data_IF_196684334783
#
_entry.id   IF_196684334783
#
_cell.length_a   1.000
_cell.length_b   1.000
_cell.length_c   1.000
_cell.angle_alpha   90.00
_cell.angle_beta   90.00
_cell.angle_gamma   90.00
#
_symmetry.space_group_name_H-M   'P 1'
#
loop_
_entity.id
_entity.type
_entity.pdbx_description
1 polymer ?
#
# COMPACT_ATOMS: atom_id res chain seq x y z
N UNK A 1 -65.01 9.24 -17.59
CA UNK A 1 -65.97 8.04 -16.96
C UNK A 1 -64.97 6.82 -15.35
N UNK A 2 -64.91 7.70 -14.74
CA UNK A 2 -65.49 7.27 -13.43
C UNK A 2 -66.24 6.03 -12.69
N UNK A 3 -65.46 5.50 -11.68
CA UNK A 3 -66.07 4.49 -10.62
C UNK A 3 -65.95 3.18 -11.01
N UNK A 4 -65.13 2.68 -9.61
CA UNK A 4 -64.73 1.58 -8.70
C UNK A 4 -66.60 0.99 -7.82
N UNK A 5 -66.70 0.50 -7.27
CA UNK A 5 -65.92 -0.47 -6.57
C UNK A 5 -66.24 -1.96 -6.37
N UNK A 6 -65.85 -3.36 -5.60
CA UNK A 6 -66.68 -4.33 -4.85
C UNK A 6 -65.63 -5.08 -4.07
N UNK A 7 -66.01 -4.99 -2.75
CA UNK A 7 -65.57 -5.97 -1.18
C UNK A 7 -65.53 -7.12 -1.02
N UNK A 8 -64.50 -7.93 -0.74
CA UNK A 8 -64.81 -8.90 0.22
C UNK A 8 -65.74 -10.40 0.69
N UNK A 9 -65.55 -11.56 1.08
CA UNK A 9 -64.23 -11.92 1.77
C UNK A 9 -64.54 -13.29 2.38
N UNK A 10 -63.83 -14.00 2.37
CA UNK A 10 -64.07 -15.41 3.58
C UNK A 10 -62.53 -16.09 4.00
N UNK A 11 -61.77 -16.28 4.69
CA UNK A 11 -61.28 -17.60 6.06
C UNK A 11 -62.24 -18.50 6.40
N UNK A 12 -61.82 -19.52 7.12
CA UNK A 12 -61.03 -19.72 8.00
C UNK A 12 -60.46 -21.57 7.80
N UNK A 13 -59.27 -21.89 8.19
CA UNK A 13 -58.65 -23.14 9.14
C UNK A 13 -58.46 -24.42 8.19
N UNK A 14 -57.54 -25.24 8.21
CA UNK A 14 -57.14 -25.79 10.02
C UNK A 14 -55.33 -26.70 10.20
N UNK A 15 -55.33 -26.40 11.04
CA UNK A 15 -53.99 -27.64 12.22
C UNK A 15 -53.51 -28.71 11.38
N UNK A 16 -52.42 -28.95 11.50
CA UNK A 16 -52.00 -30.52 11.81
C UNK A 16 -50.55 -30.34 12.98
N UNK A 17 -51.07 -30.89 14.06
CA UNK A 17 -49.86 -31.34 15.61
C UNK A 17 -50.08 -32.67 15.22
N UNK A 18 -49.06 -33.47 15.52
CA UNK A 18 -48.78 -34.42 16.17
C UNK A 18 -47.46 -34.62 16.37
N UNK A 19 -46.30 -35.21 17.01
CA UNK A 19 -47.02 -36.17 18.62
C UNK A 19 -46.05 -36.79 19.42
N UNK A 20 -45.87 -36.81 20.49
CA UNK A 20 -44.51 -37.13 21.38
C UNK A 20 -44.63 -38.50 21.28
N UNK A 21 -43.24 -38.84 22.02
CA UNK A 21 -43.48 -40.44 22.51
C UNK A 21 -41.96 -40.85 22.52
N UNK A 22 -40.35 -40.92 23.61
CA UNK A 22 -40.66 -40.67 24.95
C UNK A 22 -40.22 -42.62 25.00
N UNK A 23 -39.04 -42.48 25.91
CA UNK A 23 -38.23 -43.94 27.25
C UNK A 23 -37.26 -43.43 27.73
N UNK A 24 -36.95 -43.76 28.65
CA UNK A 24 -36.06 -43.56 29.51
C UNK A 24 -35.28 -45.50 29.51
N UNK A 25 -33.87 -45.79 29.70
CA UNK A 25 -33.16 -46.42 30.77
C UNK A 25 -31.85 -46.71 30.73
N UNK A 26 -30.90 -46.67 30.99
CA UNK A 26 -30.57 -47.50 32.69
C UNK A 26 -29.54 -48.74 32.37
N UNK A 27 -28.28 -48.23 32.62
CA UNK A 27 -27.75 -49.46 33.76
C UNK A 27 -26.32 -49.73 32.67
N UNK A 28 -24.92 -50.19 33.42
CA UNK A 28 -23.82 -50.42 33.84
C UNK A 28 -23.85 -51.65 33.68
N UNK A 29 -22.46 -52.12 33.57
CA UNK A 29 -21.30 -53.39 34.19
C UNK A 29 -20.46 -53.24 33.20
N UNK A 30 -19.28 -53.95 33.81
CA UNK A 30 -18.28 -54.23 35.36
C UNK A 30 -17.16 -55.16 34.48
N UNK A 31 -16.41 -54.87 34.97
CA UNK A 31 -15.12 -56.54 35.34
C UNK A 31 -13.50 -55.65 34.96
N UNK A 32 -12.92 -55.29 36.51
CA UNK A 32 -12.01 -55.89 37.15
C UNK A 32 -10.89 -56.48 36.46
N UNK A 33 -9.88 -56.51 37.08
CA UNK A 33 -8.90 -57.04 37.12
C UNK A 33 -7.32 -56.96 37.54
N UNK A 34 -6.84 -56.88 38.92
CA UNK A 34 -5.90 -56.57 39.70
C UNK A 34 -4.98 -58.20 39.70
N UNK A 35 -3.83 -57.36 39.64
CA UNK A 35 -2.60 -58.03 40.43
C UNK A 35 -1.51 -59.55 39.51
N UNK A 36 -0.27 -58.81 39.56
CA UNK A 36 0.97 -59.14 39.98
C UNK A 36 1.00 -60.82 40.26
N UNK A 37 2.36 -61.13 38.86
CA UNK A 37 3.63 -61.93 39.49
C UNK A 37 5.22 -61.23 39.18
N UNK A 38 6.24 -61.17 40.15
CA UNK A 38 7.77 -61.17 39.94
C UNK A 38 8.09 -62.54 38.89
N UNK A 39 9.38 -62.52 38.75
CA UNK A 39 10.46 -62.85 38.91
C UNK A 39 11.61 -62.38 37.86
N UNK A 40 12.96 -62.10 38.31
CA UNK A 40 14.39 -62.18 38.51
C UNK A 40 15.22 -62.19 37.03
N UNK A 41 16.23 -61.68 36.81
CA UNK A 41 17.32 -61.56 37.57
C UNK A 41 18.27 -60.96 36.56
N UNK A 42 19.55 -59.78 37.46
CA UNK A 42 20.36 -59.39 36.57
C UNK A 42 21.03 -58.04 37.05
N UNK A 43 22.44 -58.15 37.35
CA UNK A 43 23.16 -56.88 38.22
C UNK A 43 23.83 -56.18 36.73
N UNK A 44 24.86 -55.47 37.14
CA UNK A 44 24.88 -53.92 37.82
C UNK A 44 25.38 -53.36 36.11
N UNK A 45 25.22 -51.44 35.82
CA UNK A 45 25.40 -50.86 34.93
C UNK A 45 26.28 -50.12 35.49
N UNK A 46 27.50 -49.93 35.51
CA UNK A 46 28.12 -48.87 35.67
C UNK A 46 28.17 -47.65 34.57
N UNK A 47 28.18 -46.51 35.11
CA UNK A 47 27.95 -44.88 34.34
C UNK A 47 29.17 -44.41 34.01
N UNK A 48 30.36 -45.02 33.42
CA UNK A 48 31.25 -43.78 32.84
C UNK A 48 30.30 -42.43 32.42
N UNK A 49 31.58 -41.38 32.63
CA UNK A 49 31.69 -40.29 32.55
C UNK A 49 31.39 -39.89 31.02
N UNK A 50 30.88 -39.18 30.66
CA UNK A 50 31.25 -38.23 29.43
C UNK A 50 30.82 -37.05 29.67
N UNK A 51 31.74 -36.24 29.41
CA UNK A 51 31.54 -34.81 29.42
C UNK A 51 31.15 -33.96 27.91
N UNK A 52 30.36 -33.06 27.64
CA UNK A 52 30.39 -31.94 27.11
C UNK A 52 30.23 -31.68 25.45
N UNK A 53 28.59 -31.68 25.46
CA UNK A 53 28.65 -30.92 23.92
C UNK A 53 27.14 -29.70 24.32
N UNK A 54 26.65 -29.07 25.02
CA UNK A 54 25.55 -28.39 25.09
C UNK A 54 25.64 -26.96 24.85
N UNK A 55 26.20 -26.55 24.74
CA UNK A 55 26.83 -24.77 24.45
C UNK A 55 27.10 -24.19 23.26
N UNK A 56 27.45 -24.50 22.32
CA UNK A 56 27.28 -24.95 20.78
C UNK A 56 26.13 -24.31 19.88
N UNK A 57 25.01 -25.10 20.55
CA UNK A 57 23.87 -25.29 19.59
C UNK A 57 22.92 -23.95 20.21
N UNK A 58 23.04 -23.56 21.50
CA UNK A 58 22.39 -22.23 21.58
C UNK A 58 22.37 -20.89 20.78
N UNK A 59 23.69 -20.72 20.67
CA UNK A 59 24.50 -19.60 20.04
C UNK A 59 24.15 -19.56 18.61
N UNK A 60 23.96 -21.06 18.32
CA UNK A 60 23.97 -20.84 16.35
C UNK A 60 22.13 -20.78 16.38
N UNK A 61 21.50 -21.33 17.23
CA UNK A 61 19.69 -20.72 16.60
C UNK A 61 19.28 -19.48 17.30
N UNK A 62 19.62 -18.99 18.52
CA UNK A 62 19.63 -17.21 18.66
C UNK A 62 20.54 -16.55 17.83
N UNK A 63 21.84 -17.31 16.97
CA UNK A 63 22.36 -16.27 15.73
C UNK A 63 21.24 -16.18 14.44
N UNK A 64 20.67 -17.47 14.55
CA UNK A 64 20.03 -17.48 12.87
C UNK A 64 18.57 -16.72 13.17
N UNK A 65 18.08 -16.64 14.52
CA UNK A 65 17.02 -15.96 14.96
C UNK A 65 16.77 -14.62 14.85
N UNK A 66 18.29 -14.18 15.54
CA UNK A 66 18.78 -12.58 15.66
C UNK A 66 19.06 -11.86 14.29
N UNK A 67 20.20 -12.45 13.10
CA UNK A 67 20.38 -12.66 12.38
C UNK A 67 19.05 -11.72 11.11
N UNK A 68 17.67 -12.36 11.02
CA UNK A 68 17.01 -12.04 10.23
C UNK A 68 16.41 -10.85 10.83
N UNK A 69 16.19 -10.40 12.34
CA UNK A 69 15.72 -9.56 13.13
C UNK A 69 16.49 -8.42 12.90
N UNK A 70 17.97 -8.17 13.62
CA UNK A 70 18.89 -7.31 13.11
C UNK A 70 18.53 -6.48 11.71
N UNK A 71 18.48 -7.40 10.97
CA UNK A 71 18.19 -6.58 9.43
C UNK A 71 16.62 -5.59 9.43
N UNK A 72 15.85 -6.52 10.01
CA UNK A 72 14.54 -5.85 10.09
C UNK A 72 14.37 -4.94 11.17
N UNK A 73 15.41 -4.91 12.27
CA UNK A 73 15.70 -3.47 13.39
C UNK A 73 16.56 -2.38 12.84
N UNK A 74 17.41 -2.55 11.62
CA UNK A 74 18.82 -1.76 10.90
C UNK A 74 17.08 -0.60 10.05
N UNK A 75 15.64 -0.73 9.56
CA UNK A 75 14.36 -0.72 9.18
C UNK A 75 14.11 0.48 10.52
N UNK A 76 14.16 0.26 11.52
CA UNK A 76 13.62 1.03 12.46
C UNK A 76 14.60 2.28 12.83
N UNK A 77 16.08 2.25 12.67
CA UNK A 77 16.56 3.44 13.07
C UNK A 77 17.12 4.29 12.07
N UNK A 78 16.41 5.88 12.42
CA UNK A 78 16.84 6.53 11.15
C UNK A 78 18.33 7.08 11.75
N UNK A 79 19.56 6.20 11.30
CA UNK A 79 20.82 6.44 12.04
C UNK A 79 21.63 6.29 10.98
N UNK A 80 21.03 6.46 9.39
CA UNK A 80 21.57 7.14 8.23
C UNK A 80 22.05 8.01 8.04
N UNK A 81 23.38 8.17 7.44
CA UNK A 81 24.20 9.70 6.65
C UNK A 81 22.75 10.67 6.79
N UNK A 82 23.34 11.61 7.20
CA UNK A 82 22.45 13.12 7.08
C UNK A 82 22.19 13.30 5.19
N UNK A 83 21.28 13.25 4.12
CA UNK A 83 21.30 13.86 3.08
C UNK A 83 20.44 14.69 2.17
N UNK A 84 20.93 15.33 1.36
CA UNK A 84 20.39 16.20 0.20
C UNK A 84 19.94 15.53 -0.99
N UNK A 85 18.80 15.82 -1.40
CA UNK A 85 18.67 16.07 -2.63
C UNK A 85 19.09 16.97 -3.36
N UNK A 86 19.28 18.08 -3.67
CA UNK A 86 19.66 18.95 -4.12
C UNK A 86 21.27 19.05 -4.60
N UNK A 87 22.24 17.89 -4.07
CA UNK A 87 23.51 17.70 -4.70
C UNK A 87 23.86 16.73 -5.36
N UNK A 88 24.29 17.06 -6.72
CA UNK A 88 24.32 16.24 -8.12
C UNK A 88 25.16 14.87 -7.22
N UNK A 89 24.89 13.61 -7.96
CA UNK A 89 25.15 12.49 -8.28
C UNK A 89 27.00 12.61 -8.16
N UNK A 90 28.49 12.14 -7.47
CA UNK A 90 29.60 12.22 -7.52
C UNK A 90 29.91 12.45 -8.36
N UNK A 91 29.72 12.12 -9.71
CA UNK A 91 30.06 11.86 -11.03
C UNK A 91 29.42 13.12 -12.20
N UNK A 92 28.49 13.56 -10.80
CA UNK A 92 27.87 14.99 -12.08
C UNK A 92 28.84 16.11 -12.22
N UNK A 93 29.47 16.69 -13.10
CA UNK A 93 29.96 18.32 -13.16
C UNK A 93 28.74 19.56 -13.19
N UNK A 94 29.09 20.22 -11.94
CA UNK A 94 27.82 21.51 -12.51
C UNK A 94 28.18 22.36 -13.52
N UNK A 95 27.38 22.47 -14.73
CA UNK A 95 27.42 23.59 -15.69
C UNK A 95 27.09 24.85 -15.53
N UNK A 96 27.65 26.03 -15.50
CA UNK A 96 27.14 27.11 -15.61
C UNK A 96 25.49 27.55 -15.89
N UNK A 97 25.12 28.19 -15.39
CA UNK A 97 23.01 28.44 -15.50
C UNK A 97 23.01 29.68 -16.40
N UNK A 98 22.55 30.02 -16.91
CA UNK A 98 21.52 30.44 -17.59
C UNK A 98 19.80 30.90 -17.41
N UNK A 99 19.97 31.90 -16.33
CA UNK A 99 18.16 32.01 -16.35
C UNK A 99 17.43 31.88 -17.31
N UNK A 100 16.27 30.95 -17.68
CA UNK A 100 15.47 30.42 -17.97
C UNK A 100 14.37 31.08 -17.33
N UNK A 101 13.54 31.81 -18.14
CA UNK A 101 11.95 32.32 -17.58
C UNK A 101 11.44 30.96 -17.05
N UNK A 102 10.63 31.48 -15.43
CA UNK A 102 10.39 30.43 -14.86
C UNK A 102 9.10 29.89 -15.83
N UNK A 103 9.38 28.57 -15.70
CA UNK A 103 8.10 27.75 -16.33
C UNK A 103 6.61 27.45 -15.30
N UNK A 104 5.90 28.18 -15.35
CA UNK A 104 4.29 28.30 -14.30
C UNK A 104 3.60 26.64 -14.28
N UNK A 105 4.66 25.83 -14.96
CA UNK A 105 4.05 24.24 -14.70
C UNK A 105 4.99 23.49 -13.10
N UNK A 106 6.09 24.49 -13.29
CA UNK A 106 7.22 23.84 -12.32
C UNK A 106 6.96 24.86 -11.03
N UNK A 107 6.85 23.52 -9.61
CA UNK A 107 6.93 24.00 -8.17
C UNK A 107 8.72 23.92 -8.08
N UNK A 108 9.21 25.49 -7.33
CA UNK A 108 10.72 24.96 -7.05
C UNK A 108 10.25 24.97 -5.83
N UNK A 109 11.09 24.00 -4.33
CA UNK A 109 11.04 23.87 -3.79
C UNK A 109 10.83 25.06 -2.47
N UNK A 110 9.81 25.21 -1.99
CA UNK A 110 9.82 26.44 -1.08
C UNK A 110 9.91 26.42 0.47
N UNK A 111 10.52 25.27 0.95
CA UNK A 111 10.98 24.74 2.21
C UNK A 111 9.69 24.76 2.95
N UNK A 112 9.83 24.46 4.03
CA UNK A 112 10.84 24.43 5.34
C UNK A 112 11.34 23.12 4.58
N UNK A 113 13.18 22.98 4.66
CA UNK A 113 13.92 21.96 4.41
C UNK A 113 13.70 20.79 5.14
N UNK A 114 12.92 19.49 4.76
CA UNK A 114 13.13 18.53 5.65
C UNK A 114 14.54 17.93 5.99
N UNK A 115 14.91 17.03 6.97
CA UNK A 115 16.14 16.58 7.43
C UNK A 115 15.94 14.77 6.76
N UNK A 116 16.69 14.82 5.83
CA UNK A 116 16.51 13.48 5.09
C UNK A 116 17.99 12.38 5.61
N UNK A 117 17.82 11.56 5.76
CA UNK A 117 18.82 10.30 6.55
C UNK A 117 18.78 9.02 5.39
N UNK A 118 19.69 8.63 4.68
CA UNK A 118 20.11 7.89 3.84
C UNK A 118 19.53 6.74 4.15
N UNK A 119 18.56 5.63 4.28
CA UNK A 119 18.72 4.44 4.17
C UNK A 119 18.83 3.12 3.55
N UNK A 120 19.51 3.97 2.38
CA UNK A 120 19.63 2.67 1.08
C UNK A 120 20.86 3.89 -0.05
N UNK A 121 21.58 3.40 -0.42
CA UNK A 121 21.77 3.77 -1.87
C UNK A 121 21.97 2.41 -3.01
N UNK A 122 21.44 2.82 -4.04
CA UNK A 122 21.62 2.09 -5.02
C UNK A 122 22.30 1.80 -6.10
N UNK A 123 22.07 0.50 -6.68
CA UNK A 123 23.42 0.41 -8.02
C UNK A 123 24.20 1.72 -8.39
N UNK A 124 23.12 2.50 -9.14
CA UNK A 124 23.50 3.49 -9.93
C UNK A 124 23.55 4.79 -8.73
N UNK A 125 23.89 4.46 -7.94
CA UNK A 125 24.23 5.44 -7.08
C UNK A 125 23.32 6.66 -6.40
N UNK A 126 22.09 6.84 -6.59
CA UNK A 126 20.81 6.76 -6.19
C UNK A 126 20.73 6.69 -4.99
N UNK A 127 20.11 7.29 -4.04
CA UNK A 127 19.99 7.18 -2.61
C UNK A 127 18.22 7.63 -2.14
N UNK A 128 17.84 6.60 -1.60
CA UNK A 128 16.39 6.44 -0.88
C UNK A 128 16.63 7.36 0.65
N UNK A 129 16.28 8.20 0.63
CA UNK A 129 16.23 9.17 1.79
C UNK A 129 14.76 8.97 2.93
N UNK A 130 15.28 8.90 4.13
CA UNK A 130 14.30 8.92 5.16
C UNK A 130 14.28 10.17 5.83
N UNK A 131 12.37 10.55 6.48
CA UNK A 131 11.92 11.37 7.27
C UNK A 131 11.27 11.63 8.46
N UNK A 132 11.34 11.88 9.45
CA UNK A 132 10.05 11.66 10.75
C UNK A 132 9.43 13.09 10.08
N UNK A 133 7.87 13.35 9.81
CA UNK A 133 7.37 14.13 9.34
C UNK A 133 5.86 14.61 10.28
N UNK A 134 5.84 15.90 10.83
CA UNK A 134 4.99 16.12 12.14
C UNK A 134 3.55 16.87 10.88
N UNK A 135 2.83 16.17 10.74
CA UNK A 135 1.67 16.47 9.46
C UNK A 135 0.68 17.28 10.41
N UNK A 136 1.01 18.95 9.77
CA UNK A 136 0.05 19.57 10.79
C UNK A 136 -1.38 19.43 10.77
N UNK A 137 -2.19 18.87 9.47
CA UNK A 137 -3.10 19.13 8.85
C UNK A 137 -4.21 17.91 9.78
N UNK A 138 -2.97 16.60 9.65
CA UNK A 138 -3.53 15.38 9.86
C UNK A 138 -2.98 15.57 11.25
N UNK A 139 -2.70 16.11 12.33
CA UNK A 139 -1.93 15.70 13.44
C UNK A 139 -0.84 14.67 14.02
N UNK A 140 -0.81 14.25 13.12
CA UNK A 140 -0.05 12.45 12.79
C UNK A 140 1.45 12.63 12.66
N UNK A 141 2.37 11.85 13.60
CA UNK A 141 3.46 11.96 13.02
C UNK A 141 4.58 10.66 12.54
N UNK A 142 4.81 10.48 11.19
CA UNK A 142 5.23 9.50 10.80
C UNK A 142 6.50 9.35 9.83
N UNK A 143 6.77 8.30 9.29
CA UNK A 143 8.42 8.38 8.76
C UNK A 143 7.86 8.36 7.14
N UNK A 144 8.28 9.29 6.46
CA UNK A 144 8.23 9.04 5.16
C UNK A 144 9.43 9.03 4.35
N UNK A 145 9.66 8.04 3.46
CA UNK A 145 10.90 7.54 2.66
C UNK A 145 10.96 8.22 1.43
N UNK A 146 11.75 8.85 0.74
CA UNK A 146 12.10 9.60 -0.63
C UNK A 146 12.68 8.77 -1.43
N UNK A 147 12.53 8.48 -2.77
CA UNK A 147 13.75 8.47 -4.00
C UNK A 147 13.74 9.71 -4.64
N UNK A 148 14.32 9.88 -5.55
CA UNK A 148 14.45 11.05 -6.95
C UNK A 148 15.38 10.15 -7.78
N UNK A 149 14.45 10.03 -8.82
CA UNK A 149 15.49 9.03 -10.11
C UNK A 149 16.79 9.82 -10.75
N UNK A 150 17.76 9.41 -11.31
CA UNK A 150 19.03 9.67 -11.72
C UNK A 150 18.58 11.38 -12.72
N UNK A 151 17.34 11.55 -13.31
CA UNK A 151 17.46 12.46 -14.27
C UNK A 151 16.93 13.78 -13.21
N UNK A 152 16.89 13.24 -12.03
CA UNK A 152 16.48 14.52 -10.86
C UNK A 152 17.81 15.62 -11.10
N UNK A 153 18.87 14.92 -11.03
CA UNK A 153 20.23 15.35 -10.88
C UNK A 153 21.30 15.55 -12.20
N UNK A 154 20.26 15.74 -13.26
CA UNK A 154 20.95 16.62 -14.01
C UNK A 154 20.53 17.52 -14.90
N UNK A 155 22.18 18.21 -14.98
CA UNK A 155 21.40 19.53 -15.19
C UNK A 155 21.18 20.47 -16.37
N UNK A 156 20.39 19.11 -17.31
CA UNK A 156 19.21 19.70 -18.53
C UNK A 156 17.93 19.18 -17.83
N UNK A 157 17.74 18.93 -16.93
CA UNK A 157 16.61 18.65 -15.90
C UNK A 157 16.74 19.41 -14.92
N UNK A 158 17.65 20.74 -14.33
CA UNK A 158 17.87 21.46 -13.27
C UNK A 158 16.88 22.56 -13.23
N UNK A 159 15.83 23.15 -14.16
CA UNK A 159 14.67 24.14 -14.19
C UNK A 159 12.99 22.73 -14.30
N UNK A 160 13.16 21.63 -14.10
CA UNK A 160 12.22 21.19 -14.22
C UNK A 160 11.34 20.39 -13.31
N UNK A 161 9.99 20.40 -13.14
CA UNK A 161 9.30 19.74 -12.43
C UNK A 161 9.26 18.16 -12.92
N UNK A 162 9.51 17.07 -11.64
CA UNK A 162 9.36 15.85 -11.47
C UNK A 162 7.64 15.33 -11.02
N UNK A 163 7.31 14.18 -11.86
CA UNK A 163 5.70 13.74 -11.66
C UNK A 163 6.33 12.72 -10.40
N UNK A 164 5.19 12.75 -9.15
CA UNK A 164 4.89 11.97 -8.12
C UNK A 164 4.45 10.91 -8.06
N UNK A 165 4.86 9.37 -7.49
CA UNK A 165 4.31 8.30 -7.72
C UNK A 165 4.22 8.06 -5.89
N UNK A 166 3.35 8.39 -5.42
CA UNK A 166 3.19 8.12 -3.63
C UNK A 166 2.89 6.20 -4.04
N UNK A 167 3.86 5.76 -3.50
CA UNK A 167 3.83 4.07 -3.31
C UNK A 167 3.29 3.79 -1.89
N UNK A 168 2.05 2.93 -2.12
CA UNK A 168 1.48 2.83 -0.63
C UNK A 168 1.62 1.16 -0.70
N UNK A 169 2.36 0.21 1.07
CA UNK A 169 2.14 -0.81 0.96
C UNK A 169 1.17 -1.08 1.50
N UNK A 170 0.97 -2.55 1.90
CA UNK A 170 -0.30 -3.48 2.31
C UNK A 170 -0.42 -3.47 3.34
N UNK A 171 -1.08 -4.15 4.12
CA UNK A 171 -1.69 -3.72 5.48
C UNK A 171 -1.52 -3.50 6.68
N UNK A 172 -0.32 -3.71 7.11
CA UNK A 172 0.41 -3.67 8.35
C UNK A 172 1.18 -2.04 7.96
N UNK A 173 2.13 -1.83 6.71
CA UNK A 173 2.03 -0.38 6.35
C UNK A 173 2.68 0.30 7.42
N UNK A 174 2.98 -0.25 8.57
CA UNK A 174 4.19 -0.03 9.82
C UNK A 174 5.10 -0.82 9.93
N UNK A 175 5.98 -0.56 11.33
CA UNK A 175 6.60 1.23 10.92
C UNK A 175 7.05 1.98 9.77
N UNK A 176 7.06 0.73 8.84
CA UNK A 176 8.10 0.89 7.78
C UNK A 176 7.27 0.51 6.53
N UNK A 177 7.69 1.42 5.42
CA UNK A 177 6.79 0.96 4.30
C UNK A 177 8.11 -0.06 3.23
N UNK A 178 7.92 -0.97 3.03
CA UNK A 178 8.28 -2.11 2.42
C UNK A 178 8.68 -2.02 1.18
N UNK A 179 8.09 -0.20 0.27
CA UNK A 179 8.59 -0.15 -1.42
C UNK A 179 9.93 0.53 -0.79
N UNK A 180 10.24 1.21 0.34
CA UNK A 180 11.66 1.93 0.33
C UNK A 180 12.80 0.45 0.32
N UNK A 181 12.46 -0.79 0.80
CA UNK A 181 13.49 -1.43 0.90
C UNK A 181 13.92 -1.98 -0.68
N UNK A 182 15.16 -2.18 -1.23
CA UNK A 182 16.01 -2.28 -2.14
C UNK A 182 15.81 -3.62 -2.81
N UNK A 183 15.41 -4.44 -1.72
CA UNK A 183 15.08 -5.95 -2.30
C UNK A 183 13.55 -6.07 -3.22
N UNK A 184 13.14 -4.85 -3.12
CA UNK A 184 11.94 -4.84 -3.88
C UNK A 184 12.12 -4.58 -5.04
N UNK A 185 13.20 -3.86 -5.52
CA UNK A 185 13.62 -3.02 -6.62
C UNK A 185 12.69 -2.27 -7.43
N UNK A 186 11.37 -1.69 -6.95
CA UNK A 186 10.53 -0.53 -7.28
C UNK A 186 11.31 0.69 -8.12
N UNK A 187 12.38 1.47 -7.20
CA UNK A 187 13.00 2.24 -7.86
C UNK A 187 14.15 1.95 -9.18
N UNK A 188 14.79 0.56 -8.97
CA UNK A 188 15.21 0.60 -10.33
C UNK A 188 14.39 0.02 -11.39
N UNK A 189 13.29 -0.13 -10.88
CA UNK A 189 11.94 -0.24 -12.44
C UNK A 189 11.38 0.36 -12.85
N UNK A 190 10.99 1.70 -11.87
CA UNK A 190 11.12 3.24 -12.61
C UNK A 190 12.42 3.66 -13.13
N UNK A 191 13.29 3.58 -12.69
CA UNK A 191 14.70 3.93 -13.43
C UNK A 191 14.84 3.12 -14.84
N UNK A 192 14.71 1.88 -15.09
CA UNK A 192 14.49 0.88 -15.84
C UNK A 192 13.81 1.27 -17.08
N UNK A 193 12.98 1.83 -16.60
CA UNK A 193 11.86 1.96 -17.32
C UNK A 193 11.66 3.69 -18.47
N UNK A 194 12.28 4.14 -17.58
CA UNK A 194 12.66 5.99 -17.51
C UNK A 194 13.62 5.65 -18.92
N UNK A 195 14.53 4.95 -18.75
CA UNK A 195 15.66 4.70 -19.64
C UNK A 195 15.54 4.31 -21.09
N UNK A 196 14.42 3.69 -20.99
CA UNK A 196 13.32 2.93 -22.07
C UNK A 196 12.66 3.58 -22.65
N UNK A 197 12.40 5.07 -21.97
CA UNK A 197 11.01 6.01 -23.02
C UNK A 197 9.93 5.07 -22.10
N UNK A 198 9.92 4.60 -21.36
CA UNK A 198 8.09 3.29 -21.21
C UNK A 198 8.01 4.19 -19.64
N UNK A 199 8.49 4.69 -18.92
CA UNK A 199 8.33 5.60 -17.52
C UNK A 199 8.53 7.16 -17.63
N UNK A 200 7.64 7.81 -17.68
CA UNK A 200 8.29 8.84 -16.54
C UNK A 200 9.31 8.87 -15.44
N UNK A 201 10.48 9.65 -15.20
CA UNK A 201 10.84 9.41 -14.45
C UNK A 201 10.64 10.20 -12.80
N UNK A 202 9.95 9.18 -11.97
CA UNK A 202 8.90 9.44 -11.16
C UNK A 202 9.79 10.23 -9.67
N UNK A 203 10.00 11.14 -9.06
CA UNK A 203 9.52 11.03 -7.55
C UNK A 203 9.07 9.65 -7.06
N UNK A 204 9.81 8.89 -6.40
CA UNK A 204 8.71 8.12 -5.66
C UNK A 204 8.59 8.48 -4.08
N UNK A 205 8.03 8.45 -3.80
CA UNK A 205 7.52 8.30 -2.38
C UNK A 205 6.56 7.97 -1.54
N UNK A 206 7.29 7.17 -0.64
CA UNK A 206 6.97 6.28 0.13
C UNK A 206 6.49 6.38 1.70
N UNK A 207 5.80 7.26 2.64
CA UNK A 207 4.96 7.19 3.73
C UNK A 207 4.49 5.95 4.46
N UNK A 208 4.62 6.01 5.97
CA UNK A 208 3.99 4.86 6.15
C UNK A 208 2.46 4.94 6.53
N UNK A 209 1.69 3.68 5.76
CA UNK A 209 0.16 3.40 5.62
C UNK A 209 -0.78 3.67 6.90
N UNK A 210 -0.28 3.30 8.18
CA UNK A 210 -0.87 3.16 9.26
C UNK A 210 -0.15 3.62 10.27
N UNK A 211 -0.57 4.40 11.34
CA UNK A 211 0.06 5.06 12.53
C UNK A 211 0.37 4.01 13.65
N UNK A 212 -0.58 2.82 13.62
CA UNK A 212 0.04 1.61 14.21
C UNK A 212 -0.21 -0.07 13.47
N UNK A 213 -0.19 -0.82 14.40
CA UNK A 213 -0.04 -2.45 13.39
C UNK A 213 -2.59 -2.50 12.94
N UNK A 214 -2.99 -1.62 13.42
CA UNK A 214 -4.39 -1.69 13.31
C UNK A 214 -4.69 -0.84 11.32
N UNK A 215 -5.24 -1.25 11.14
CA UNK A 215 -5.42 -1.07 9.25
C UNK A 215 -6.94 0.38 9.56
N UNK A 216 -6.38 1.53 9.12
CA UNK A 216 -7.12 2.39 9.23
C UNK A 216 -7.80 2.66 8.06
N UNK A 217 -8.01 1.98 6.75
CA UNK A 217 -8.00 2.46 5.28
C UNK A 217 -7.62 3.55 5.15
N UNK A 218 -6.41 4.26 5.53
CA UNK A 218 -6.08 5.17 4.74
C UNK A 218 -7.17 6.45 5.15
N UNK A 219 -8.07 6.47 6.52
CA UNK A 219 -9.41 7.20 6.24
C UNK A 219 -8.97 7.69 7.37
N UNK A 220 -9.47 8.88 7.79
CA UNK A 220 -10.04 10.14 8.77
C UNK A 220 -11.26 9.29 9.36
N UNK A 221 -11.60 8.63 10.07
CA UNK A 221 -11.95 7.68 10.99
C UNK A 221 -12.21 8.56 11.92
N UNK A 222 -13.40 8.77 12.39
CA UNK A 222 -13.91 9.96 13.67
C UNK A 222 -13.28 9.08 15.31
N UNK A 223 -12.74 9.74 15.68
CA UNK A 223 -11.85 9.53 17.12
C UNK A 223 -10.23 8.64 16.74
N UNK A 224 -9.72 8.65 15.49
CA UNK A 224 -8.56 8.53 15.09
C UNK A 224 -7.62 8.55 14.67
N UNK A 225 -6.24 8.45 14.38
CA UNK A 225 -5.49 9.21 13.50
C UNK A 225 -5.78 9.68 12.14
N UNK A 226 -5.90 10.89 11.69
CA UNK A 226 -6.55 11.16 10.18
C UNK A 226 -5.36 10.62 9.00
N UNK A 227 -5.59 9.50 9.03
CA UNK A 227 -4.63 8.68 7.92
C UNK A 227 -5.14 9.24 6.71
N UNK A 228 -6.38 9.80 6.04
CA UNK A 228 -7.08 10.39 4.84
C UNK A 228 -6.17 11.57 4.17
N UNK A 229 -6.23 12.41 5.79
CA UNK A 229 -5.17 13.77 5.64
C UNK A 229 -4.17 13.85 5.58
N UNK A 230 -3.23 12.39 6.22
CA UNK A 230 -1.96 12.43 5.75
C UNK A 230 -1.54 12.02 4.56
N UNK A 231 -2.51 11.12 3.65
CA UNK A 231 -1.85 11.22 2.52
C UNK A 231 -2.00 11.94 1.16
N UNK A 232 -3.14 12.91 1.47
CA UNK A 232 -4.00 13.46 0.86
C UNK A 232 -3.61 15.02 0.77
N UNK A 233 -2.67 15.55 1.80
CA UNK A 233 -2.52 16.80 2.20
C UNK A 233 -0.62 16.70 2.79
N UNK A 234 -0.76 16.10 3.82
CA UNK A 234 0.39 16.22 4.77
C UNK A 234 2.06 15.85 3.96
N UNK A 235 1.89 14.45 3.37
CA UNK A 235 3.00 14.17 2.40
C UNK A 235 2.90 14.63 1.00
N UNK A 236 2.17 15.41 0.51
CA UNK A 236 1.98 16.06 -0.90
C UNK A 236 2.79 17.26 -0.11
N UNK A 237 2.63 18.08 1.07
CA UNK A 237 2.99 19.26 1.17
C UNK A 237 4.53 19.02 1.61
N UNK A 238 4.90 18.08 2.48
CA UNK A 238 6.11 17.94 2.44
C UNK A 238 7.06 17.64 1.43
N UNK A 239 6.59 17.02 0.44
CA UNK A 239 7.34 16.86 -1.62
C UNK A 239 7.40 18.23 -1.74
N UNK A 240 5.87 19.01 -2.06
CA UNK A 240 6.33 20.03 -2.78
C UNK A 240 7.05 21.07 -1.90
N UNK A 241 7.39 21.02 -0.56
CA UNK A 241 8.64 21.89 -0.24
C UNK A 241 9.80 21.19 -0.13
N UNK A 242 10.10 20.49 -0.78
CA UNK A 242 11.36 19.95 -1.03
C UNK A 242 11.55 19.36 -1.78
N UNK A 243 11.06 19.34 -3.13
CA UNK A 243 11.75 18.88 -4.52
C UNK A 243 10.65 19.72 -5.53
N UNK A 244 11.31 19.53 -6.68
CA UNK A 244 10.91 19.75 -7.64
C UNK A 244 9.71 19.31 -8.29
N UNK A 245 8.54 19.96 -8.31
CA UNK A 245 7.22 19.20 -8.75
C UNK A 245 5.63 19.87 -9.59
N UNK A 246 5.64 19.41 -9.94
CA UNK A 246 4.31 19.98 -11.35
C UNK A 246 3.27 20.70 -9.69
N UNK A 247 3.03 21.87 -10.43
CA UNK A 247 1.99 22.37 -9.81
C UNK A 247 0.61 22.51 -9.86
N UNK A 248 0.20 21.62 -10.94
CA UNK A 248 -1.48 20.61 -11.11
C UNK A 248 -0.65 19.52 -11.14
N UNK A 249 -2.10 18.84 -10.83
CA UNK A 249 -2.53 17.58 -10.31
C UNK A 249 -1.76 16.34 -11.71
N UNK A 250 -1.54 17.25 -12.63
CA UNK A 250 -1.01 16.15 -13.90
C UNK A 250 0.30 15.16 -13.79
N UNK A 251 0.79 16.09 -12.83
CA UNK A 251 2.08 15.16 -12.14
C UNK A 251 2.00 14.51 -10.70
N UNK A 252 0.84 14.42 -10.07
CA UNK A 252 1.13 13.14 -9.04
C UNK A 252 -0.49 11.95 -9.16
N UNK A 253 0.24 11.02 -8.82
CA UNK A 253 -0.46 9.53 -9.12
C UNK A 253 0.10 8.89 -7.67
N UNK A 254 -0.97 7.80 -7.16
CA UNK A 254 -0.34 6.70 -6.62
C UNK A 254 -0.14 5.58 -7.21
N UNK A 255 1.05 4.27 -6.35
CA UNK A 255 0.61 3.07 -6.51
C UNK A 255 0.39 2.47 -5.32
N UNK A 256 -0.02 1.36 -5.36
CA UNK A 256 -0.63 0.85 -4.10
C UNK A 256 -0.56 -0.62 -4.14
N UNK A 257 -0.31 -1.93 -3.22
CA UNK A 257 -0.82 -3.07 -3.08
C UNK A 257 -1.50 -3.65 -2.40
N UNK A 258 -2.47 -4.62 -2.76
CA UNK A 258 -3.77 -5.05 -1.50
C UNK A 258 -4.60 -3.83 -0.98
N UNK A 259 -4.55 -3.85 0.66
CA UNK A 259 -5.22 -2.68 1.07
C UNK A 259 -4.15 -1.01 0.90
N UNK A 260 -2.90 -1.02 0.42
CA UNK A 260 -2.34 -0.19 -0.25
C UNK A 260 -3.48 0.42 -1.29
N UNK A 261 -3.29 -0.43 -2.22
CA UNK A 261 -4.22 -0.54 -3.64
C UNK A 261 -5.44 0.23 -3.20
N UNK A 262 -6.18 -0.52 -2.51
CA UNK A 262 -7.55 0.67 -1.64
C UNK A 262 -7.23 1.66 -1.69
N UNK A 263 -6.28 2.40 -0.79
CA UNK A 263 -6.15 3.57 -0.28
C UNK A 263 -5.42 4.22 -1.81
N UNK A 264 -4.81 3.64 -2.23
CA UNK A 264 -4.45 4.41 -3.56
C UNK A 264 -5.62 4.62 -4.35
N UNK A 265 -6.50 3.77 -4.64
CA UNK A 265 -7.55 3.75 -5.67
C UNK A 265 -8.81 5.30 -5.01
N UNK A 266 -8.85 5.08 -3.94
CA UNK A 266 -9.88 5.46 -2.59
C UNK A 266 -9.34 7.24 -3.02
N UNK A 267 -8.00 7.28 -3.05
CA UNK A 267 -7.29 8.77 -2.82
C UNK A 267 -7.69 9.84 -4.12
N UNK A 268 -7.33 8.94 -5.02
CA UNK A 268 -7.65 9.47 -6.56
C UNK A 268 -9.20 9.63 -7.01
N UNK A 269 -9.90 8.53 -6.00
CA UNK A 269 -11.39 9.52 -6.78
C UNK A 269 -11.57 10.49 -5.42
N UNK A 270 -11.36 10.62 -4.66
CA UNK A 270 -11.80 11.31 -3.30
C UNK A 270 -11.34 12.72 -3.72
N UNK A 271 -10.40 12.51 -4.14
CA UNK A 271 -9.77 14.09 -4.15
C UNK A 271 -8.91 14.26 -5.89
N UNK A 272 -9.82 14.01 -6.85
CA UNK A 272 -9.60 14.17 -8.01
C UNK A 272 -9.25 15.25 -8.23
N UNK A 273 -9.01 16.40 -7.87
CA UNK A 273 -8.33 17.88 -8.19
C UNK A 273 -6.62 17.86 -7.95
N UNK A 274 -6.49 16.77 -7.34
CA UNK A 274 -5.17 16.85 -6.29
C UNK A 274 -4.55 15.24 -7.20
N UNK A 275 -4.95 14.48 -7.57
CA UNK A 275 -4.56 12.95 -8.14
C UNK A 275 -4.95 13.05 -9.16
N UNK A 276 -4.06 12.55 -10.52
CA UNK A 276 -4.48 12.40 -11.85
C UNK A 276 -4.95 10.51 -12.13
N UNK A 277 -3.84 9.98 -11.33
CA UNK A 277 -3.70 8.25 -11.93
C UNK A 277 -3.54 7.21 -11.07
N UNK A 278 -3.48 6.48 -10.74
CA UNK A 278 -3.09 5.44 -9.75
C UNK A 278 -2.58 4.04 -10.55
N UNK A 279 -1.98 3.60 -9.74
CA UNK A 279 -1.61 1.75 -9.96
C UNK A 279 -2.15 1.02 -8.99
N UNK A 280 -2.99 0.41 -9.03
CA UNK A 280 -3.99 -0.27 -7.80
C UNK A 280 -3.82 -2.02 -7.96
N UNK A 281 -2.63 -2.18 -6.82
CA UNK A 281 -2.56 -3.97 -7.51
C UNK A 281 -3.15 -4.97 -5.83
N UNK A 282 -4.08 -5.68 -7.24
CA UNK A 282 -4.88 -6.67 -6.21
C UNK A 282 -5.39 -5.72 -5.04
N UNK A 283 -6.19 -5.02 -5.37
CA UNK A 283 -6.83 -4.01 -4.15
C UNK A 283 -8.08 -4.69 -3.79
N UNK A 284 -8.35 -4.87 -2.32
CA UNK A 284 -9.97 -4.39 -1.83
C UNK A 284 -10.63 -3.07 -3.04
N UNK A 285 -11.46 -3.15 -2.93
CA UNK A 285 -12.43 -2.05 -3.53
C UNK A 285 -14.00 -1.71 -2.94
N UNK A 286 -13.44 -2.02 -1.27
CA UNK A 286 -14.52 -1.56 -0.46
C UNK A 286 -13.57 -1.77 1.32
N UNK A 287 -13.91 -0.46 1.99
CA UNK A 287 -13.30 -0.43 2.97
C UNK A 287 -13.75 -1.56 4.09
N UNK A 288 -13.16 -1.84 4.69
CA UNK A 288 -13.22 -3.22 5.51
C UNK A 288 -12.10 -2.86 7.13
N UNK A 289 -11.88 -2.04 6.96
CA UNK A 289 -11.41 -1.43 8.87
C UNK A 289 -12.24 -1.94 9.54
N UNK A 290 -11.41 -2.23 10.79
CA UNK A 290 -12.50 -2.83 12.23
C UNK A 290 -12.85 -1.50 12.93
N UNK A 291 -12.26 -0.16 12.15
CA UNK A 291 -12.69 0.73 13.44
C UNK A 291 -13.38 1.75 12.94
N UNK A 292 -14.32 0.90 11.69
CA UNK A 292 -15.74 1.28 11.37
C UNK A 292 -16.63 1.27 12.15
N UNK A 293 -17.00 0.37 13.26
CA UNK A 293 -17.23 0.27 13.85
C UNK A 293 -17.78 1.13 14.82
N UNK A 294 -19.53 1.30 14.34
CA UNK A 294 -20.08 3.04 14.75
C UNK A 294 -20.16 3.92 13.85
N UNK A 295 -19.34 4.02 12.89
CA UNK A 295 -19.04 4.72 11.81
C UNK A 295 -19.39 4.57 10.32
N UNK A 296 -20.74 3.87 9.87
CA UNK A 296 -21.18 3.51 8.53
C UNK A 296 -21.26 4.38 8.06
N UNK A 297 -21.66 5.60 8.07
CA UNK A 297 -21.33 6.90 7.20
C UNK A 297 -20.87 7.22 6.70
N UNK A 298 -19.43 7.94 7.46
CA UNK A 298 -17.89 8.16 7.00
C UNK A 298 -17.54 7.02 6.07
N UNK A 299 -17.68 5.24 6.91
CA UNK A 299 -17.14 4.29 5.95
C UNK A 299 -17.98 4.45 4.27
N UNK A 300 -19.13 4.81 4.39
CA UNK A 300 -19.34 4.57 2.86
C UNK A 300 -19.03 6.60 2.71
N UNK A 301 -18.94 7.01 3.00
CA UNK A 301 -18.23 8.15 2.08
C UNK A 301 -16.32 7.81 1.48
N UNK A 302 -15.87 6.78 2.14
CA UNK A 302 -14.72 6.22 2.25
C UNK A 302 -14.74 4.98 0.82
N UNK A 303 -16.16 5.19 0.52
CA UNK A 303 -16.44 3.72 -0.85
C UNK A 303 -16.14 4.19 -2.01
N UNK A 304 -15.20 3.18 -2.65
CA UNK A 304 -14.55 3.46 -4.15
C UNK A 304 -15.25 3.50 -5.16
N UNK A 305 -16.98 2.25 -4.83
CA UNK A 305 -18.02 2.33 -6.01
C UNK A 305 -19.07 3.62 -5.69
N UNK A 306 -18.60 4.15 -4.70
CA UNK A 306 -19.51 5.52 -3.78
C UNK A 306 -18.91 6.87 -4.40
N UNK A 307 -17.86 6.71 -4.48
CA UNK A 307 -17.00 7.93 -4.69
C UNK A 307 -17.03 8.04 -6.79
N UNK A 308 -16.20 7.05 -7.20
CA UNK A 308 -16.65 7.02 -8.50
C UNK A 308 -18.21 7.02 -9.13
N UNK A 309 -18.81 6.87 -8.33
CA UNK A 309 -20.45 6.95 -8.75
C UNK A 309 -20.49 8.77 -8.58
N UNK A 310 -19.96 9.51 -7.48
CA UNK A 310 -19.91 10.86 -7.29
C UNK A 310 -19.98 11.75 -7.99
N UNK A 311 -18.33 10.91 -8.74
CA UNK A 311 -17.71 11.38 -9.33
C UNK A 311 -18.19 11.55 -10.79
N UNK A 312 -18.48 10.13 -11.35
CA UNK A 312 -19.23 10.38 -12.51
C UNK A 312 -21.01 11.37 -12.76
N UNK A 313 -21.09 11.40 -12.02
CA UNK A 313 -22.63 12.42 -11.80
C UNK A 313 -22.57 13.64 -11.12
N UNK A 314 -20.44 13.95 -10.79
CA UNK A 314 -20.29 15.72 -10.84
C UNK A 314 -20.34 16.22 -12.56
N UNK A 315 -21.11 17.72 -12.75
CA UNK A 315 -20.29 17.57 -13.90
C UNK A 315 -19.29 18.50 -14.29
N UNK A 316 -18.54 18.34 -15.07
CA UNK A 316 -17.11 19.06 -15.48
C UNK A 316 -16.41 18.33 -14.17
N UNK A 317 -16.64 17.15 -13.83
CA UNK A 317 -15.76 16.43 -12.96
C UNK A 317 -14.11 16.03 -13.76
N UNK A 318 -12.80 16.15 -13.27
CA UNK A 318 -11.59 16.16 -14.03
C UNK A 318 -11.68 14.69 -14.26
N UNK A 319 -10.93 14.16 -15.18
CA UNK A 319 -10.19 12.60 -16.15
C UNK A 319 -9.59 12.71 -14.75
N UNK A 320 -10.02 10.84 -14.27
CA UNK A 320 -9.16 9.86 -13.05
C UNK A 320 -8.61 9.20 -14.02
N UNK A 321 -7.53 8.30 -13.79
CA UNK A 321 -7.08 7.15 -14.22
C UNK A 321 -6.80 6.12 -13.64
N UNK A 322 -7.63 5.01 -13.17
CA UNK A 322 -7.43 3.65 -12.64
C UNK A 322 -6.66 2.70 -13.92
N UNK A 323 -5.22 2.09 -13.18
CA UNK A 323 -4.61 1.28 -13.99
C UNK A 323 -4.99 -0.08 -13.20
N UNK A 324 -6.06 -0.75 -12.65
CA UNK A 324 -5.39 -2.09 -11.97
C UNK A 324 -4.38 -3.14 -12.65
N UNK A 325 -4.09 -4.03 -11.61
CA UNK A 325 -2.97 -4.84 -11.78
C UNK A 325 -3.95 -5.88 -10.73
N UNK A 326 -3.35 -7.29 -11.68
CA UNK A 326 -4.06 -8.56 -10.72
C UNK A 326 -3.08 -9.65 -10.70
N UNK A 327 -2.57 -10.90 -10.39
CA UNK A 327 -1.81 -11.97 -10.76
C UNK A 327 -3.51 -12.88 -10.83
N UNK A 328 -2.94 -13.76 -11.73
CA UNK A 328 -3.99 -15.21 -12.12
C UNK A 328 -4.21 -15.98 -10.85
N UNK A 329 -3.51 -16.19 -10.18
CA UNK A 329 -3.61 -16.90 -8.62
C UNK A 329 -3.79 -16.32 -7.50
N UNK A 330 -4.73 -15.09 -7.56
CA UNK A 330 -5.76 -14.10 -6.44
C UNK A 330 -6.72 -14.36 -6.94
N UNK A 331 -7.53 -14.30 -6.08
CA UNK A 331 -9.13 -14.29 -6.34
C UNK A 331 -9.30 -12.82 -6.20
N UNK A 332 -10.81 -12.32 -6.71
CA UNK A 332 -10.83 -10.96 -6.70
C UNK A 332 -10.92 -10.11 -8.06
N UNK A 333 -10.26 -11.05 -9.20
CA UNK A 333 -10.18 -10.45 -10.32
C UNK A 333 -11.97 -9.71 -10.97
N UNK A 334 -12.76 -10.43 -10.50
CA UNK A 334 -14.15 -10.76 -10.77
C UNK A 334 -14.60 -8.96 -10.65
N UNK A 335 -14.63 -8.85 -9.18
CA UNK A 335 -14.77 -7.71 -8.42
C UNK A 335 -14.08 -6.71 -9.31
N UNK A 336 -13.06 -6.32 -9.76
CA UNK A 336 -12.19 -5.39 -10.77
C UNK A 336 -12.65 -5.14 -11.60
N UNK A 337 -13.53 -6.56 -12.46
CA UNK A 337 -14.31 -6.32 -13.36
C UNK A 337 -15.33 -5.64 -13.33
N UNK A 338 -15.96 -6.06 -12.23
CA UNK A 338 -17.40 -5.29 -11.83
C UNK A 338 -17.32 -3.66 -11.72
N UNK A 339 -15.99 -3.67 -11.43
CA UNK A 339 -15.78 -2.74 -10.53
C UNK A 339 -15.69 -1.88 -11.71
N UNK A 340 -15.29 -2.11 -13.34
CA UNK A 340 -14.68 -1.16 -14.57
C UNK A 340 -16.23 -0.88 -14.83
N UNK A 341 -17.06 -2.28 -15.29
CA UNK A 341 -17.92 -2.00 -15.60
C UNK A 341 -19.27 -1.50 -15.76
N UNK A 342 -19.23 -0.97 -14.58
CA UNK A 342 -20.30 -0.18 -13.28
C UNK A 342 -19.64 1.48 -13.30
N UNK A 343 -18.39 1.41 -13.15
CA UNK A 343 -18.10 2.63 -12.69
C UNK A 343 -16.76 3.66 -13.50
N UNK A 344 -16.25 2.76 -14.38
CA UNK A 344 -15.59 3.16 -15.19
C UNK A 344 -15.89 3.93 -16.71
N UNK A 345 -16.49 5.12 -16.33
CA UNK A 345 -18.07 5.71 -16.95
C UNK A 345 -17.13 7.46 -16.84
N UNK A 346 -17.74 8.08 -17.84
CA UNK A 346 -17.62 10.11 -17.86
C UNK A 346 -15.97 9.71 -17.31
N UNK A 347 -15.63 10.71 -16.20
CA UNK A 347 -14.49 11.40 -15.27
C UNK A 347 -13.31 9.55 -15.26
N UNK A 348 -14.27 8.84 -15.15
CA UNK A 348 -13.75 7.54 -14.12
C UNK A 348 -12.74 6.86 -15.77
N UNK A 349 -11.32 6.44 -15.77
CA UNK A 349 -10.94 5.60 -17.32
C UNK A 349 -10.11 4.73 -16.22
N UNK A 350 -11.11 3.38 -16.20
CA UNK A 350 -10.14 2.35 -15.66
C UNK A 350 -9.79 1.04 -16.77
N UNK A 351 -8.52 0.72 -16.61
CA UNK A 351 -7.93 -0.75 -17.15
C UNK A 351 -7.58 -1.87 -16.33
N UNK A 352 -7.59 -2.78 -16.34
CA UNK A 352 -7.02 -3.85 -15.96
C UNK A 352 -5.79 -4.97 -16.80
N UNK A 353 -4.38 -5.03 -15.62
CA UNK A 353 -3.43 -5.73 -16.38
C UNK A 353 -3.64 -6.85 -15.51
N UNK A 354 -3.86 -8.14 -15.99
CA UNK A 354 -3.64 -9.42 -15.10
C UNK A 354 -2.52 -10.01 -15.70
N UNK A 355 -1.74 -10.43 -14.07
CA UNK A 355 -0.37 -11.03 -14.62
C UNK A 355 -0.25 -12.33 -14.34
N UNK A 356 -0.78 -13.25 -15.53
CA UNK A 356 -0.32 -14.43 -15.61
C UNK A 356 1.02 -15.02 -15.01
N UNK A 357 0.33 -15.92 -14.17
CA UNK A 357 1.26 -17.49 -13.09
C UNK A 357 1.57 -16.06 -11.80
N UNK A 358 0.97 -14.76 -11.94
CA UNK A 358 1.24 -13.62 -10.52
C UNK A 358 0.47 -14.33 -9.22
N UNK A 359 1.05 -13.87 -8.34
CA UNK A 359 0.23 -13.71 -6.97
C UNK A 359 0.27 -13.34 -6.40
N UNK A 360 -0.67 -12.45 -4.55
CA UNK A 360 -0.87 -11.82 -3.97
C UNK A 360 0.64 -11.33 -3.38
N UNK A 361 1.76 -10.68 -4.14
CA UNK A 361 2.60 -10.30 -3.64
C UNK A 361 3.27 -8.93 -4.82
N UNK A 362 4.99 -8.39 -3.70
CA UNK A 362 5.26 -7.52 -4.76
C UNK A 362 6.04 -7.72 -5.60
N UNK A 363 6.41 -9.25 -5.80
CA UNK A 363 7.07 -9.63 -7.08
C UNK A 363 6.16 -9.20 -8.41
N UNK A 364 5.33 -10.37 -8.14
CA UNK A 364 4.06 -10.01 -9.06
C UNK A 364 3.46 -8.53 -9.64
N UNK A 365 3.72 -7.87 -8.74
CA UNK A 365 2.91 -6.41 -8.93
C UNK A 365 4.24 -5.61 -9.49
N UNK A 366 5.12 -6.05 -8.60
CA UNK A 366 6.31 -5.02 -10.29
C UNK A 366 6.56 -5.78 -11.68
N UNK A 367 6.44 -6.85 -11.48
CA UNK A 367 6.37 -7.68 -12.73
C UNK A 367 4.92 -7.05 -13.78
N UNK A 368 3.89 -7.01 -13.06
CA UNK A 368 3.05 -6.38 -13.60
C UNK A 368 3.34 -5.05 -13.82
N UNK A 369 3.97 -4.09 -12.85
CA UNK A 369 4.47 -2.53 -13.47
C UNK A 369 5.67 -2.84 -14.45
N UNK A 370 6.24 -3.76 -15.01
CA UNK A 370 7.17 -3.63 -15.97
C UNK A 370 6.73 -4.00 -17.42
N UNK A 371 5.50 -4.72 -16.91
CA UNK A 371 4.82 -5.29 -18.30
C UNK A 371 4.31 -4.49 -19.14
N UNK A 372 2.74 -3.58 -17.86
CA UNK A 372 2.53 -2.35 -18.28
C UNK A 372 1.83 -1.43 -17.87
N UNK A 373 1.61 -1.55 -16.48
CA UNK A 373 1.09 -0.73 -15.74
C UNK A 373 1.54 0.58 -15.25
N UNK A 374 2.75 0.96 -15.11
CA UNK A 374 4.15 2.15 -15.01
C UNK A 374 3.38 2.83 -16.26
N UNK A 375 4.32 1.91 -17.12
CA UNK A 375 3.59 2.85 -18.69
C UNK A 375 2.06 3.38 -18.85
N UNK A 376 1.28 2.91 -18.62
CA UNK A 376 0.13 2.98 -19.02
C UNK A 376 -0.40 4.43 -17.84
N UNK A 377 0.08 4.37 -16.74
CA UNK A 377 0.20 5.57 -15.90
C UNK A 377 0.99 6.78 -15.84
N UNK A 378 2.34 6.52 -16.68
CA UNK A 378 3.28 7.38 -17.39
C UNK A 378 2.66 8.30 -18.67
N UNK A 379 1.96 7.66 -19.27
CA UNK A 379 1.08 8.23 -20.48
C UNK A 379 0.93 9.40 -20.11
N UNK A 380 -0.55 9.26 -19.04
CA UNK A 380 -1.68 10.15 -18.88
C UNK A 380 -0.54 11.21 -17.50
N UNK A 381 0.26 11.58 -17.32
CA UNK A 381 1.25 12.55 -16.62
C UNK A 381 2.16 13.45 -17.34
N UNK A 382 2.42 14.50 -16.73
CA UNK A 382 3.49 15.43 -16.76
C UNK A 382 4.69 15.05 -16.72
N UNK A 383 5.60 14.89 -17.33
CA UNK A 383 7.10 14.28 -17.80
C UNK A 383 8.09 15.95 -17.57
N UNK A 384 9.21 15.65 -17.10
CA UNK A 384 10.11 17.02 -16.90
C UNK A 384 10.68 16.93 -18.76
N UNK A 385 10.59 18.23 -18.60
CA UNK A 385 10.93 19.04 -20.19
C UNK A 385 12.56 18.83 -19.83
N UNK A 386 13.66 18.98 -20.56
CA UNK A 386 14.87 18.76 -20.53
C UNK A 386 15.44 20.16 -21.54
N UNK A 387 16.06 20.71 -20.77
CA UNK A 387 16.64 22.36 -21.44
C UNK A 387 17.71 21.89 -22.18
N UNK A 388 17.10 22.82 -23.54
CA UNK A 388 18.02 23.19 -25.03
C UNK A 388 18.87 22.31 -25.15
#
# INVERSE_FOLDING_TARGET
MHRTPGDHPHDPRQEHRSGRRGLLRHSRFLGRGRSARRTGEGRPVARLQWRASFLTGLVAVVGLCAYPTVKYLDVLNDTGEPMSFSRALPDGVPGPVRASAADPTVRMPTGPQAVFRTTATLGDGTKIGVTTLHGKKSGFTGKVWVWAPKEYYEDRYRNSAFPVLIALPGSYGHPANYWAATGHKLQQTVSDLAALGRSRPFLVVMPVLNPDRHYYDGSDIPGQPKMGTWMSDDVPDLVKANFRTFTSRDGWAFMGSSSGGFVALKQVLQHPDRFKAVIASGPDIRPDSPLWRGHRAEMRANDPERLARRLAARPGAPDVYVQFQIGTKEGGRANLERFMERYAKGPVHARLHVIEDGGHNARSYLRGMRDASLEAVSRVLLGPTPAP
#
